data_IF_538733037397
#
_entry.id   IF_538733037397
#
_cell.length_a   1.000
_cell.length_b   1.000
_cell.length_c   1.000
_cell.angle_alpha   90.00
_cell.angle_beta   90.00
_cell.angle_gamma   90.00
#
_symmetry.space_group_name_H-M   'P 1'
#
loop_
_entity.id
_entity.type
_entity.pdbx_description
1 polymer ?
#
# COMPACT_ATOMS: atom_id res chain seq x y z
N UNK A 1 3.89 14.06 -0.86
CA UNK A 1 3.29 13.12 -1.72
C UNK A 1 2.02 13.47 -1.90
N UNK A 2 1.26 13.66 -2.89
CA UNK A 2 -0.36 13.54 -3.12
C UNK A 2 -0.76 12.20 -3.68
N UNK A 3 -1.89 11.97 -2.92
CA UNK A 3 -2.85 10.27 -3.24
C UNK A 3 -3.29 10.95 -4.53
N UNK A 4 -3.79 9.51 -5.51
CA UNK A 4 -4.25 9.31 -6.41
C UNK A 4 -5.45 9.86 -6.37
N UNK A 5 -6.42 10.03 -5.48
CA UNK A 5 -7.24 10.90 -4.96
C UNK A 5 -7.22 11.96 -3.94
N UNK A 6 -7.43 13.38 -4.20
CA UNK A 6 -7.63 14.26 -3.37
C UNK A 6 -7.68 14.24 -2.10
N UNK A 7 -8.35 13.69 -1.69
CA UNK A 7 -9.66 12.74 -0.90
C UNK A 7 -8.63 12.21 -0.12
N UNK A 8 -8.05 11.41 -0.63
CA UNK A 8 -7.10 10.42 0.16
C UNK A 8 -6.38 10.45 -0.10
N UNK A 9 -5.20 11.96 0.31
CA UNK A 9 -4.06 12.93 0.60
C UNK A 9 -3.91 12.75 2.28
N UNK A 10 -4.89 13.34 2.80
CA UNK A 10 -4.50 13.59 4.47
C UNK A 10 -4.73 12.08 5.26
N UNK A 11 -5.36 10.89 4.31
CA UNK A 11 -5.85 9.55 4.89
C UNK A 11 -4.40 8.90 4.61
N UNK A 12 -3.45 9.12 3.38
CA UNK A 12 -2.25 8.60 3.21
C UNK A 12 -1.26 9.47 4.12
N UNK A 13 -1.38 10.09 4.07
CA UNK A 13 0.10 11.29 4.97
C UNK A 13 -0.24 10.62 6.63
N UNK A 14 -1.54 10.16 6.90
CA UNK A 14 -1.73 9.75 8.43
C UNK A 14 -0.97 8.43 8.44
N UNK A 15 -1.61 7.02 7.44
CA UNK A 15 -1.12 5.94 7.47
C UNK A 15 0.83 5.77 7.13
N UNK A 16 0.87 6.51 6.38
CA UNK A 16 2.95 6.76 5.75
C UNK A 16 3.21 6.66 7.23
N UNK A 17 2.69 8.20 8.09
CA UNK A 17 3.53 8.39 9.31
C UNK A 17 3.62 7.31 10.33
N UNK A 18 2.11 6.84 10.67
CA UNK A 18 2.36 4.99 11.07
C UNK A 18 2.84 4.17 10.77
N UNK A 19 3.02 4.23 9.42
CA UNK A 19 3.55 3.30 8.64
C UNK A 19 5.11 3.00 9.11
N UNK A 20 5.57 4.12 8.38
CA UNK A 20 6.90 4.84 8.96
C UNK A 20 7.70 4.14 10.14
N UNK A 21 7.07 4.70 11.32
CA UNK A 21 6.92 4.67 12.41
C UNK A 21 7.39 3.16 13.04
N UNK A 22 5.88 2.39 12.51
CA UNK A 22 6.04 1.03 13.17
C UNK A 22 7.27 0.03 12.17
N UNK A 23 7.22 0.27 10.50
CA UNK A 23 8.37 -0.23 9.71
C UNK A 23 9.54 -0.11 10.35
N UNK A 24 10.03 1.28 11.27
CA UNK A 24 11.56 1.54 11.78
C UNK A 24 11.70 0.73 13.08
N UNK A 25 11.08 0.68 13.75
CA UNK A 25 11.22 0.70 14.77
C UNK A 25 10.36 -0.46 15.43
N UNK A 26 9.58 -1.20 14.89
CA UNK A 26 9.31 -2.89 14.82
C UNK A 26 9.57 -3.83 13.86
N UNK A 27 9.28 -3.64 12.78
CA UNK A 27 9.23 -4.44 12.09
C UNK A 27 11.11 -4.55 11.24
N UNK A 28 12.02 -3.66 11.49
CA UNK A 28 13.19 -3.60 11.27
C UNK A 28 14.24 -4.37 11.95
N UNK A 29 13.75 -4.28 13.36
CA UNK A 29 13.98 -4.98 14.69
C UNK A 29 13.50 -6.22 14.94
N UNK A 30 12.92 -6.89 13.88
CA UNK A 30 12.63 -7.86 14.18
C UNK A 30 11.18 -8.72 15.00
N UNK A 31 10.42 -7.16 15.85
CA UNK A 31 9.31 -7.52 16.56
C UNK A 31 8.41 -7.22 15.39
N UNK A 32 7.39 -8.63 15.78
CA UNK A 32 6.45 -8.92 14.47
C UNK A 32 5.08 -8.25 15.17
N UNK A 33 4.84 -7.83 16.01
CA UNK A 33 3.70 -7.01 17.14
C UNK A 33 2.87 -6.46 15.97
N UNK A 34 1.68 -6.86 15.95
CA UNK A 34 0.95 -6.61 15.06
C UNK A 34 0.57 -4.76 14.57
N UNK A 35 0.22 -4.78 13.25
CA UNK A 35 0.41 -3.66 12.75
C UNK A 35 -0.80 -2.49 13.59
N UNK A 36 -0.45 -1.68 14.76
CA UNK A 36 -1.12 -0.70 14.46
C UNK A 36 -2.05 0.14 13.91
N UNK A 37 -1.41 0.28 12.59
CA UNK A 37 -1.59 1.08 11.39
C UNK A 37 -3.19 0.27 10.48
N UNK A 38 -3.34 -0.61 10.82
CA UNK A 38 -4.43 -1.91 9.52
C UNK A 38 -5.75 -0.95 9.46
N UNK A 39 -6.10 0.08 10.92
CA UNK A 39 -7.37 0.57 10.62
C UNK A 39 -7.64 1.78 9.81
N UNK A 40 -6.38 2.68 10.30
CA UNK A 40 -5.80 3.67 9.09
C UNK A 40 -5.78 3.32 7.37
N UNK A 41 -5.20 1.99 7.80
CA UNK A 41 -5.02 1.58 6.42
C UNK A 41 -6.22 0.96 5.47
N UNK A 42 -7.40 0.50 6.04
CA UNK A 42 -8.18 0.16 5.65
C UNK A 42 -9.01 1.41 5.04
N UNK A 43 -9.10 2.27 5.46
CA UNK A 43 -9.90 3.81 5.58
C UNK A 43 -8.97 4.24 3.66
N UNK A 44 -8.15 4.17 3.70
CA UNK A 44 -6.90 4.90 2.99
C UNK A 44 -6.97 3.75 1.39
N UNK A 45 -7.52 2.58 1.72
CA UNK A 45 -7.57 1.08 0.96
C UNK A 45 -8.82 1.52 0.20
N UNK A 46 -9.63 1.74 1.05
CA UNK A 46 -10.93 2.16 0.05
C UNK A 46 -11.21 3.20 -0.60
N UNK A 47 -10.38 4.47 -0.08
CA UNK A 47 -10.21 5.79 -0.52
C UNK A 47 -9.48 5.32 -2.44
N UNK A 48 -8.72 5.00 -2.10
CA UNK A 48 -7.79 4.77 -3.48
C UNK A 48 -8.34 3.88 -4.02
N UNK A 49 -8.79 2.56 -3.88
CA UNK A 49 -9.59 1.37 -4.75
C UNK A 49 -10.79 2.16 -5.55
N UNK A 50 -11.43 2.84 -4.43
CA UNK A 50 -12.51 4.30 -5.67
C UNK A 50 -11.82 4.94 -6.57
N UNK A 51 -10.62 5.98 -6.57
CA UNK A 51 -10.15 7.21 -7.04
C UNK A 51 -9.17 5.70 -8.35
N UNK A 52 -9.18 4.23 -8.32
CA UNK A 52 -8.26 4.11 -9.15
C UNK A 52 -9.49 3.82 -10.01
N UNK A 53 -10.76 2.85 -9.92
CA UNK A 53 -11.74 2.71 -10.84
C UNK A 53 -12.68 4.20 -11.63
N UNK A 54 -12.08 5.03 -10.65
CA UNK A 54 -12.63 6.08 -11.15
C UNK A 54 -11.86 7.11 -11.94
N UNK A 55 -10.43 6.74 -11.90
CA UNK A 55 -9.23 7.69 -13.19
C UNK A 55 -9.27 5.90 -14.26
N UNK A 56 -9.43 5.33 -14.21
CA UNK A 56 -9.47 4.15 -15.49
C UNK A 56 -7.82 3.42 -15.20
N UNK A 57 -7.35 3.34 -13.55
CA UNK A 57 -6.00 2.62 -13.51
C UNK A 57 -6.25 1.28 -13.93
N UNK A 58 -5.36 0.42 -15.11
CA UNK A 58 -5.23 -1.04 -14.57
C UNK A 58 -4.26 -1.57 -13.85
N UNK A 59 -5.17 -1.34 -12.54
CA UNK A 59 -4.16 -2.33 -11.14
C UNK A 59 -4.75 -3.47 -11.40
N UNK A 60 -5.64 -4.00 -11.94
CA UNK A 60 -5.89 -5.39 -12.06
C UNK A 60 -5.17 -6.54 -12.99
N UNK A 61 -4.88 -7.56 -12.61
CA UNK A 61 -3.85 -8.48 -13.49
C UNK A 61 -2.73 -8.35 -13.40
N UNK A 62 -1.42 -7.01 -12.87
CA UNK A 62 -0.81 -7.10 -12.47
C UNK A 62 -0.16 -8.43 -10.95
N UNK A 63 0.93 -9.12 -11.53
CA UNK A 63 1.60 -10.16 -11.00
C UNK A 63 2.71 -9.22 -9.76
N UNK A 64 2.44 -10.16 -8.59
CA UNK A 64 3.41 -9.42 -8.01
C UNK A 64 4.76 -9.65 -8.20
N UNK A 65 5.69 -9.04 -8.04
CA UNK A 65 7.04 -8.59 -8.77
C UNK A 65 7.59 -9.78 -10.14
N UNK A 66 6.22 -9.43 -10.97
CA UNK A 66 5.95 -9.45 -12.47
C UNK A 66 6.20 -11.08 -12.85
N UNK A 67 6.67 -11.50 -14.01
CA UNK A 67 6.71 -12.64 -14.73
C UNK A 67 8.46 -12.77 -14.24
N UNK A 68 8.66 -13.58 -13.77
CA UNK A 68 10.13 -14.27 -13.38
C UNK A 68 10.90 -15.01 -14.88
N UNK A 69 11.34 -13.58 -14.97
CA UNK A 69 12.84 -13.83 -16.69
C UNK A 69 13.71 -14.84 -16.87
N UNK A 70 13.51 -15.88 -15.47
CA UNK A 70 14.43 -16.33 -15.17
C UNK A 70 13.98 -17.72 -14.74
N UNK A 71 12.94 -18.10 -16.15
CA UNK A 71 12.50 -20.00 -16.09
C UNK A 71 12.60 -19.99 -17.71
N UNK A 72 13.88 -20.27 -18.22
CA UNK A 72 13.92 -21.50 -19.30
C UNK A 72 12.35 -22.49 -19.78
N UNK A 73 11.85 -22.16 -20.13
CA UNK A 73 11.00 -23.20 -20.48
C UNK A 73 11.85 -24.45 -21.22
N UNK A 74 11.05 -25.30 -20.50
CA UNK A 74 11.75 -26.28 -20.40
C UNK A 74 10.80 -27.77 -20.35
#
# INVERSE_FOLDING_TARGET
>A
MNSVGEACTDLKRDYDQCFNRWFADKFLKGDRSGDPCTETFREYQRCVQKAIREKDIPVDGVEFMGPNKDKPES
#
